data_IF_474523990386
#
_entry.id   IF_474523990386
#
_cell.length_a   1.000
_cell.length_b   1.000
_cell.length_c   1.000
_cell.angle_alpha   90.00
_cell.angle_beta   90.00
_cell.angle_gamma   90.00
#
_symmetry.space_group_name_H-M   'P 1'
#
loop_
_entity.id
_entity.type
_entity.pdbx_description
1 polymer ?
#
# COMPACT_ATOMS: atom_id res chain seq x y z
N UNK A 1 -18.58 17.46 1.86
CA UNK A 1 -17.27 17.55 1.89
C UNK A 1 -16.82 17.17 0.48
N UNK A 2 -16.31 18.27 0.27
CA UNK A 2 -16.20 17.81 -1.21
C UNK A 2 -14.93 16.68 -1.89
N UNK A 3 -14.26 16.12 -2.98
CA UNK A 3 -12.82 15.12 -2.67
C UNK A 3 -11.80 16.10 -2.40
N UNK A 4 -11.71 17.49 -2.60
CA UNK A 4 -10.47 18.23 -2.31
C UNK A 4 -10.64 18.34 -0.72
N UNK A 5 -11.88 19.17 -0.38
CA UNK A 5 -11.93 19.33 1.37
C UNK A 5 -11.40 17.64 1.84
N UNK A 6 -11.63 16.44 1.56
CA UNK A 6 -11.33 15.23 2.10
C UNK A 6 -9.85 14.69 2.18
N UNK A 7 -9.47 15.11 0.77
CA UNK A 7 -7.89 15.03 0.45
C UNK A 7 -7.31 15.62 1.33
N UNK A 8 -7.43 17.44 1.51
CA UNK A 8 -6.82 17.90 2.69
C UNK A 8 -6.89 17.88 3.71
N UNK A 9 -7.82 17.45 4.14
CA UNK A 9 -8.38 16.80 5.91
C UNK A 9 -7.50 15.57 5.58
N UNK A 10 -7.51 14.23 5.06
CA UNK A 10 -6.56 13.53 4.86
C UNK A 10 -5.27 13.69 5.01
N UNK A 11 -4.56 14.10 4.17
CA UNK A 11 -3.25 15.21 4.22
C UNK A 11 -2.85 15.34 5.32
N UNK A 12 -3.57 16.61 6.05
CA UNK A 12 -3.45 17.29 7.77
C UNK A 12 -3.24 16.05 8.13
N UNK A 13 -3.87 14.86 8.52
CA UNK A 13 -3.73 13.84 9.39
C UNK A 13 -2.41 12.80 9.09
N UNK A 14 -1.99 12.59 7.89
CA UNK A 14 -1.25 11.99 7.68
C UNK A 14 0.19 12.95 7.84
N UNK A 15 0.41 14.08 7.44
CA UNK A 15 1.59 14.75 7.75
C UNK A 15 1.83 14.79 9.69
N UNK A 16 0.54 14.98 10.77
CA UNK A 16 0.61 14.53 12.15
C UNK A 16 1.22 13.00 12.19
N UNK A 17 1.34 12.19 11.61
CA UNK A 17 1.27 10.58 12.12
C UNK A 17 2.36 10.68 11.68
N UNK A 18 3.54 11.51 10.24
CA UNK A 18 4.56 11.30 10.18
C UNK A 18 5.60 12.15 11.25
N UNK A 19 5.15 13.58 11.79
CA UNK A 19 5.69 14.05 12.34
C UNK A 19 5.62 13.69 13.68
N UNK A 20 4.82 12.48 14.05
CA UNK A 20 4.71 11.81 15.44
C UNK A 20 5.81 11.11 15.45
N UNK A 21 6.33 10.47 13.99
CA UNK A 21 7.07 9.41 14.19
C UNK A 21 8.59 10.05 13.86
N UNK A 22 8.81 11.12 14.01
CA UNK A 22 10.06 11.49 14.32
C UNK A 22 10.40 12.03 15.99
N UNK A 23 9.90 11.42 16.71
CA UNK A 23 9.52 11.73 18.01
C UNK A 23 10.04 10.51 18.96
N UNK A 24 11.06 10.37 19.64
CA UNK A 24 11.26 9.30 20.23
C UNK A 24 10.56 8.45 21.39
N UNK A 25 10.66 7.09 21.36
CA UNK A 25 10.90 5.90 20.36
C UNK A 25 10.05 6.21 19.20
N UNK A 26 10.65 6.24 17.63
CA UNK A 26 9.72 6.58 16.51
C UNK A 26 9.36 5.51 15.89
N UNK A 27 7.94 5.86 15.62
CA UNK A 27 6.98 4.95 14.67
C UNK A 27 7.66 3.32 14.04
N UNK A 28 7.22 2.52 14.60
CA UNK A 28 7.66 1.12 13.50
C UNK A 28 8.78 1.36 12.93
N UNK A 29 9.99 1.35 13.30
CA UNK A 29 11.35 0.94 12.53
C UNK A 29 12.15 1.73 11.31
N UNK A 30 11.32 2.92 11.34
CA UNK A 30 11.51 4.06 10.09
C UNK A 30 12.61 4.98 10.75
N UNK A 31 13.69 4.95 10.29
CA UNK A 31 14.75 6.08 10.12
C UNK A 31 14.72 7.19 10.31
N UNK A 32 15.04 8.34 10.74
CA UNK A 32 14.11 9.04 11.03
C UNK A 32 14.98 10.19 9.89
N UNK A 33 16.06 10.09 8.45
CA UNK A 33 16.69 10.46 7.51
C UNK A 33 15.02 10.12 6.84
N UNK A 34 14.54 9.04 6.85
CA UNK A 34 13.69 8.79 5.83
C UNK A 34 11.88 9.49 6.30
N UNK A 35 11.82 9.52 7.44
CA UNK A 35 10.58 9.84 7.70
C UNK A 35 10.59 11.55 7.35
N UNK A 36 12.12 12.04 7.78
CA UNK A 36 12.03 13.93 7.56
C UNK A 36 12.14 13.99 5.92
N UNK A 37 12.48 12.91 5.15
CA UNK A 37 12.39 13.19 3.61
C UNK A 37 10.76 13.20 3.55
N UNK A 38 10.19 11.94 3.87
CA UNK A 38 8.24 11.65 3.57
C UNK A 38 7.89 13.34 4.19
N UNK A 39 8.25 13.82 5.24
CA UNK A 39 7.75 15.45 5.71
C UNK A 39 7.71 16.22 4.83
N UNK A 40 9.25 16.31 4.03
CA UNK A 40 9.39 17.54 2.92
C UNK A 40 8.70 17.50 1.88
N UNK A 41 8.68 15.97 1.81
CA UNK A 41 7.65 15.69 0.23
C UNK A 41 5.91 16.15 1.00
N UNK A 42 5.94 15.47 1.94
CA UNK A 42 4.25 15.68 2.38
C UNK A 42 3.38 17.08 2.40
N UNK A 43 4.73 18.12 3.07
CA UNK A 43 4.44 19.18 2.66
C UNK A 43 4.55 19.96 1.82
N UNK A 44 5.50 19.81 0.45
CA UNK A 44 5.47 20.22 -0.56
C UNK A 44 5.13 19.74 -1.58
N UNK A 45 4.20 18.47 -1.56
CA UNK A 45 3.76 17.62 -2.49
C UNK A 45 2.42 17.67 -2.51
N UNK A 46 1.53 17.47 -3.63
CA UNK A 46 -0.35 17.42 -3.61
C UNK A 46 -0.29 16.01 -2.90
N UNK A 47 -1.17 16.22 -1.84
CA UNK A 47 -2.00 14.92 -2.09
C UNK A 47 -2.82 14.99 -3.28
N UNK A 48 -3.13 13.62 -4.18
CA UNK A 48 -3.63 13.10 -4.82
C UNK A 48 -5.00 12.81 -4.39
N UNK A 49 -6.21 13.31 -5.20
CA UNK A 49 -7.30 12.38 -5.01
C UNK A 49 -7.07 11.69 -6.51
N UNK A 50 -7.63 9.81 -5.83
CA UNK A 50 -7.48 9.06 -6.91
C UNK A 50 -9.28 8.85 -7.87
N UNK A 51 -8.93 9.24 -8.71
CA UNK A 51 -9.97 9.65 -9.54
C UNK A 51 -10.73 8.59 -10.60
N UNK A 52 -9.65 7.35 -10.58
CA UNK A 52 -10.05 6.44 -11.70
C UNK A 52 -11.03 5.38 -11.01
N UNK A 53 -11.63 4.64 -11.92
CA UNK A 53 -12.72 3.93 -11.18
C UNK A 53 -12.24 2.47 -10.30
N UNK A 54 -12.64 2.09 -9.09
CA UNK A 54 -12.17 1.34 -8.57
C UNK A 54 -12.42 -0.43 -9.04
N UNK A 55 -13.54 -0.37 -10.24
CA UNK A 55 -13.47 -1.57 -11.27
C UNK A 55 -12.48 -2.18 -11.63
N UNK A 56 -11.80 -0.93 -12.05
CA UNK A 56 -10.58 -1.85 -13.42
C UNK A 56 -9.15 -1.55 -12.11
N UNK A 57 -9.07 -0.91 -11.32
CA UNK A 57 -8.21 -0.73 -10.43
C UNK A 57 -7.31 -1.79 -9.38
N UNK A 58 -6.40 -1.96 -9.49
CA UNK A 58 -5.52 -2.47 -9.07
C UNK A 58 -5.29 -2.30 -7.40
N UNK A 59 -4.69 -3.26 -6.22
CA UNK A 59 -4.20 -2.64 -5.13
C UNK A 59 -3.22 -3.51 -4.82
N UNK A 60 -1.75 -3.18 -4.12
CA UNK A 60 -0.86 -3.75 -3.75
C UNK A 60 0.13 -3.00 -2.93
N UNK A 61 1.15 -3.68 -2.27
CA UNK A 61 1.94 -3.35 -1.48
C UNK A 61 3.07 -4.11 -1.02
N UNK A 62 4.25 -3.90 -0.32
CA UNK A 62 6.04 -4.37 0.45
C UNK A 62 6.03 -4.95 -0.39
N UNK A 63 5.90 -5.30 -1.49
CA UNK A 63 7.21 -6.38 -3.26
C UNK A 63 8.23 -6.70 -2.27
N UNK A 64 8.88 -5.69 -2.03
CA UNK A 64 10.25 -6.28 -1.52
C UNK A 64 11.40 -6.55 -2.38
N UNK A 65 11.48 -6.50 -4.15
CA UNK A 65 11.55 -7.68 -5.21
C UNK A 65 12.93 -7.51 -5.55
N UNK A 66 13.58 -8.54 -4.92
CA UNK A 66 15.04 -9.02 -4.87
C UNK A 66 15.34 -8.78 -4.30
N UNK A 67 14.66 -8.58 -2.52
CA UNK A 67 14.98 -8.64 -1.36
C UNK A 67 14.84 -10.27 -0.66
N UNK A 68 15.88 -10.98 -0.50
CA UNK A 68 16.12 -12.53 -0.15
C UNK A 68 15.84 -12.44 1.20
N UNK A 69 16.62 -11.34 2.28
CA UNK A 69 16.22 -11.27 3.46
C UNK A 69 14.59 -11.72 4.41
N UNK A 70 13.59 -10.62 3.08
CA UNK A 70 12.10 -10.48 3.26
C UNK A 70 11.64 -12.03 3.25
N UNK A 71 12.11 -13.16 2.44
CA UNK A 71 12.09 -14.51 2.67
C UNK A 71 11.47 -14.90 3.85
N UNK A 72 13.11 -14.83 4.64
CA UNK A 72 12.76 -15.32 6.39
C UNK A 72 11.73 -14.22 6.82
N UNK A 73 12.01 -13.33 6.97
CA UNK A 73 11.55 -11.72 7.86
C UNK A 73 10.05 -11.92 7.76
N UNK A 74 9.42 -11.82 6.84
CA UNK A 74 8.23 -12.01 6.93
C UNK A 74 7.13 -13.67 6.54
N UNK A 75 8.35 -14.34 6.87
CA UNK A 75 7.09 -15.93 7.01
C UNK A 75 7.08 -16.22 5.11
N UNK A 76 7.91 -15.75 4.26
CA UNK A 76 7.15 -15.82 2.55
C UNK A 76 7.54 -17.37 2.19
N UNK A 77 6.06 -18.18 1.85
CA UNK A 77 6.52 -19.07 1.50
C UNK A 77 7.15 -19.47 0.38
N UNK A 78 8.65 -19.33 -0.01
CA UNK A 78 9.33 -19.46 -1.19
C UNK A 78 10.50 -19.24 -0.84
N UNK A 79 11.79 -20.17 -1.67
CA UNK A 79 12.74 -20.51 -1.51
C UNK A 79 13.70 -19.55 -0.98
N UNK A 80 13.58 -18.36 -2.22
CA UNK A 80 14.37 -16.72 -2.24
C UNK A 80 13.57 -16.03 -3.17
N UNK A 81 13.99 -14.94 -3.11
CA UNK A 81 13.32 -13.81 -4.18
C UNK A 81 13.24 -13.77 -5.19
N UNK A 82 14.19 -14.40 -6.24
CA UNK A 82 13.71 -14.81 -6.97
C UNK A 82 12.40 -15.96 -7.14
N UNK A 83 12.50 -16.30 -6.59
CA UNK A 83 11.08 -17.24 -6.81
C UNK A 83 9.94 -16.19 -6.56
N UNK A 84 9.91 -15.89 -5.32
CA UNK A 84 8.83 -14.91 -4.72
C UNK A 84 8.57 -13.83 -6.20
N UNK A 85 9.62 -13.18 -6.41
CA UNK A 85 8.99 -12.55 -7.81
C UNK A 85 8.68 -12.88 -8.85
N UNK A 86 9.25 -13.93 -9.03
CA UNK A 86 8.43 -14.68 -10.42
C UNK A 86 7.09 -14.79 -10.06
N UNK A 87 6.42 -15.24 -9.06
CA UNK A 87 5.16 -15.77 -8.68
C UNK A 87 4.18 -14.68 -8.32
N UNK A 88 5.21 -13.73 -8.00
CA UNK A 88 4.40 -12.18 -7.83
C UNK A 88 4.22 -11.95 -9.26
N UNK A 89 5.03 -11.64 -10.49
CA UNK A 89 4.87 -10.79 -11.36
C UNK A 89 3.93 -12.03 -12.08
N UNK A 90 3.94 -13.00 -12.31
CA UNK A 90 2.71 -14.14 -12.95
C UNK A 90 1.62 -13.58 -12.22
N UNK A 91 1.11 -13.54 -11.29
CA UNK A 91 -0.11 -13.14 -10.46
C UNK A 91 -0.38 -11.80 -10.53
N UNK A 92 0.90 -10.89 -10.96
CA UNK A 92 -0.18 -9.63 -11.48
C UNK A 92 -0.48 -9.73 -12.81
N UNK A 93 0.46 -10.70 -14.07
CA UNK A 93 0.46 -10.21 -15.15
C UNK A 93 -1.23 -11.27 -15.29
N UNK A 94 -1.46 -11.95 -14.66
CA UNK A 94 -2.69 -12.89 -14.54
C UNK A 94 -4.21 -11.49 -14.34
N UNK A 95 -4.30 -10.96 -13.48
CA UNK A 95 -5.11 -9.68 -13.34
C UNK A 95 -5.34 -8.73 -13.86
N UNK A 96 -3.69 -8.14 -14.02
CA UNK A 96 -3.63 -6.53 -14.49
C UNK A 96 -3.44 -6.34 -15.88
N UNK A 97 -4.32 -5.89 -16.56
CA UNK A 97 -3.94 -5.59 -18.05
C UNK A 97 -3.34 -4.47 -18.23
N UNK A 98 -2.73 -3.89 -18.85
CA UNK A 98 -2.00 -2.90 -19.97
C UNK A 98 -3.05 -1.25 -19.31
N UNK A 99 -4.03 -0.94 -19.40
CA UNK A 99 -4.65 0.00 -19.49
C UNK A 99 -5.31 0.15 -18.02
N UNK A 100 -5.01 -0.52 -16.96
CA UNK A 100 -5.28 -1.23 -16.09
C UNK A 100 -4.85 -0.03 -14.95
N UNK A 101 -5.35 0.97 -13.84
CA UNK A 101 -4.48 1.55 -13.08
C UNK A 101 -4.39 0.03 -11.92
N UNK A 102 -2.49 0.52 -11.73
CA UNK A 102 -2.06 -0.57 -10.22
C UNK A 102 -1.19 0.51 -9.16
N UNK A 103 -2.32 0.87 -8.11
CA UNK A 103 -1.60 1.39 -7.11
C UNK A 103 -1.04 0.56 -6.37
N UNK A 104 0.41 0.52 -5.83
CA UNK A 104 1.32 -0.17 -5.06
C UNK A 104 1.63 0.79 -3.74
N UNK A 105 1.53 0.57 -2.89
CA UNK A 105 1.56 1.10 -1.57
C UNK A 105 3.03 1.24 -0.67
N UNK A 106 3.78 1.18 -1.79
CA UNK A 106 4.92 1.77 -1.23
C UNK A 106 5.83 0.07 -1.00
N UNK A 107 7.28 0.45 -0.81
CA UNK A 107 8.41 -0.78 -0.69
C UNK A 107 8.69 -1.52 -1.63
N UNK A 108 8.70 -0.81 -2.84
CA UNK A 108 8.63 -2.00 -4.14
C UNK A 108 9.98 -2.98 -3.93
N UNK A 109 10.88 -1.99 -4.17
CA UNK A 109 12.38 -2.85 -4.09
C UNK A 109 13.45 -2.47 -3.60
N UNK A 110 14.82 -3.07 -3.13
CA UNK A 110 15.91 -2.47 -2.21
C UNK A 110 16.52 -1.85 -3.48
N UNK A 111 17.80 -0.61 -3.07
CA UNK A 111 18.74 0.47 -3.69
C UNK A 111 19.80 -1.26 -4.35
N UNK A 112 20.10 -1.85 -3.98
CA UNK A 112 20.80 -3.11 -4.20
C UNK A 112 19.72 -4.24 -4.86
N UNK A 113 18.82 -3.69 -5.45
CA UNK A 113 18.23 -5.14 -6.15
C UNK A 113 17.67 -3.83 -7.28
N UNK A 114 17.75 -2.38 -7.40
CA UNK A 114 17.34 -1.84 -8.23
C UNK A 114 18.25 -2.13 -10.03
N UNK A 115 18.93 -2.46 -10.40
CA UNK A 115 20.04 -2.92 -11.18
C UNK A 115 19.92 -4.47 -11.76
N UNK A 116 19.19 -5.32 -11.25
CA UNK A 116 18.91 -6.91 -11.14
C UNK A 116 17.57 -6.83 -12.23
N UNK A 117 17.65 -7.86 -12.26
CA UNK A 117 16.87 -8.55 -13.29
C UNK A 117 14.95 -8.42 -12.77
N UNK A 118 15.53 -8.46 -11.88
CA UNK A 118 13.89 -7.73 -10.11
C UNK A 118 13.19 -6.52 -10.79
N UNK A 119 13.98 -5.57 -11.22
CA UNK A 119 13.48 -4.28 -12.27
C UNK A 119 12.66 -4.57 -13.45
N UNK A 120 13.87 -5.21 -14.33
CA UNK A 120 13.10 -4.84 -15.15
C UNK A 120 11.95 -6.15 -15.68
N UNK A 121 11.66 -6.90 -14.57
CA UNK A 121 10.09 -7.29 -14.84
C UNK A 121 9.29 -6.45 -14.23
N UNK A 122 9.48 -5.88 -12.93
CA UNK A 122 8.57 -4.36 -13.10
C UNK A 122 8.38 -3.90 -14.03
N UNK A 123 9.43 -3.06 -14.77
CA UNK A 123 8.83 -2.03 -15.85
C UNK A 123 8.24 -3.47 -17.02
N UNK A 124 8.02 -4.34 -17.44
CA UNK A 124 7.30 -4.97 -18.48
C UNK A 124 6.09 -5.56 -17.69
N UNK A 125 5.54 -5.60 -15.84
CA UNK A 125 4.70 -5.73 -15.53
C UNK A 125 3.52 -4.78 -16.16
N UNK A 126 2.20 -5.02 -16.44
CA UNK A 126 1.11 -4.50 -16.91
C UNK A 126 0.64 -3.45 -16.08
N UNK A 127 -0.16 -2.28 -16.92
CA UNK A 127 -1.11 -1.48 -16.03
C UNK A 127 -0.48 -0.24 -15.90
N UNK A 128 -0.83 0.55 -15.70
CA UNK A 128 -0.50 2.20 -15.27
C UNK A 128 -0.33 2.25 -13.53
N UNK A 129 1.04 2.40 -13.06
CA UNK A 129 1.78 2.14 -11.53
C UNK A 129 1.99 3.73 -11.18
N UNK A 130 0.81 3.62 -10.18
CA UNK A 130 0.83 4.73 -9.54
C UNK A 130 1.55 4.15 -7.78
N UNK A 131 2.87 4.80 -7.30
CA UNK A 131 3.41 4.21 -6.11
C UNK A 131 2.88 5.60 -5.24
N UNK A 132 2.79 5.12 -4.04
CA UNK A 132 2.22 5.97 -3.05
C UNK A 132 3.44 5.12 -1.84
N UNK A 133 4.56 6.38 -1.95
CA UNK A 133 5.84 6.01 -1.14
C UNK A 133 6.02 5.52 -0.08
N UNK A 134 6.96 3.86 -0.24
CA UNK A 134 6.70 3.56 1.11
C UNK A 134 8.20 4.48 1.78
N UNK A 135 8.67 4.18 3.16
CA UNK A 135 9.94 4.05 3.58
C UNK A 135 11.38 3.48 2.92
N UNK A 136 11.44 2.28 2.45
CA UNK A 136 12.34 1.63 1.29
C UNK A 136 12.27 2.49 -0.02
N UNK A 137 11.33 3.24 -0.55
CA UNK A 137 11.18 3.94 -1.64
C UNK A 137 12.15 4.97 -1.50
N UNK A 138 12.98 5.47 -0.68
CA UNK A 138 12.72 7.22 -0.20
C UNK A 138 14.75 6.69 0.37
N UNK A 139 15.45 7.20 -0.13
CA UNK A 139 17.36 6.72 -0.07
C UNK A 139 17.38 8.41 0.74
N UNK A 140 18.18 8.26 1.78
CA UNK A 140 18.36 10.09 2.16
C UNK A 140 19.72 10.82 1.79
N UNK A 141 20.12 10.06 0.67
CA UNK A 141 21.14 10.95 -0.09
C UNK A 141 20.28 10.97 -1.67
N UNK A 142 19.43 9.96 -2.07
CA UNK A 142 19.31 9.87 -3.29
C UNK A 142 17.54 10.54 -3.83
N UNK A 143 17.31 10.70 -2.71
CA UNK A 143 15.54 10.99 -2.67
C UNK A 143 14.85 9.70 -3.05
N UNK A 144 13.89 10.02 -3.79
CA UNK A 144 13.03 8.96 -4.27
C UNK A 144 13.78 7.93 -5.23
N UNK A 145 13.81 6.98 -5.18
CA UNK A 145 13.72 5.61 -6.15
C UNK A 145 13.36 5.87 -7.39
N UNK A 146 14.07 5.80 -8.29
CA UNK A 146 13.60 5.84 -10.04
C UNK A 146 12.94 4.54 -10.50
N UNK A 147 11.57 3.97 -10.59
CA UNK A 147 11.23 2.62 -10.09
C UNK A 147 10.37 2.45 -11.85
N UNK A 148 10.70 3.87 -12.50
CA UNK A 148 10.05 3.77 -13.80
C UNK A 148 8.36 3.62 -13.55
N UNK A 149 7.47 4.65 -13.23
CA UNK A 149 6.76 4.68 -12.21
C UNK A 149 5.70 6.00 -12.77
N UNK A 150 4.70 5.94 -13.64
CA UNK A 150 3.63 6.83 -14.42
C UNK A 150 3.42 7.88 -13.13
N UNK A 151 2.74 7.58 -12.20
CA UNK A 151 2.66 8.58 -10.86
C UNK A 151 3.05 8.40 -9.63
N UNK A 152 3.79 9.41 -8.90
CA UNK A 152 4.10 9.25 -7.21
C UNK A 152 3.64 10.54 -6.31
N UNK A 153 3.42 9.50 -5.13
CA UNK A 153 2.58 10.42 -4.15
C UNK A 153 3.11 9.82 -2.59
N UNK A 154 2.74 10.24 -1.90
CA UNK A 154 2.75 10.09 -0.27
C UNK A 154 1.55 9.30 0.20
N UNK A 155 0.45 9.46 0.01
CA UNK A 155 -0.88 9.57 -0.20
C UNK A 155 -1.89 9.65 -1.19
N UNK A 156 -2.60 8.61 -1.16
CA UNK A 156 -4.10 8.88 -1.99
C UNK A 156 -5.19 8.85 -1.30
N UNK A 157 -5.55 9.71 -1.44
CA UNK A 157 -7.68 9.82 -0.92
C UNK A 157 -8.44 9.48 -2.10
N UNK A 158 -8.92 8.56 -2.17
CA UNK A 158 -9.68 8.00 -2.56
C UNK A 158 -11.10 8.03 -1.97
N UNK A 159 -12.29 8.55 -2.70
CA UNK A 159 -13.59 8.91 -2.47
C UNK A 159 -14.24 7.81 -2.64
N UNK A 160 -15.68 8.11 -2.23
CA UNK A 160 -16.58 6.86 -2.08
C UNK A 160 -17.14 6.45 -1.03
N UNK A 161 -17.74 5.60 -1.10
CA UNK A 161 -18.73 5.10 0.37
C UNK A 161 -18.25 3.63 0.75
N UNK A 162 -17.03 3.74 1.58
CA UNK A 162 -16.49 4.25 2.49
C UNK A 162 -15.29 5.38 1.66
N UNK A 163 -15.24 6.05 1.93
CA UNK A 163 -13.71 6.76 1.84
C UNK A 163 -12.53 6.08 2.05
N UNK A 164 -11.30 6.15 1.24
CA UNK A 164 -10.49 5.21 1.51
C UNK A 164 -9.24 6.38 1.75
N UNK A 165 -8.50 6.43 3.00
CA UNK A 165 -7.19 6.84 2.77
C UNK A 165 -5.93 5.52 2.69
N UNK A 166 -5.26 5.87 1.23
CA UNK A 166 -4.29 4.73 1.01
C UNK A 166 -2.93 5.27 1.21
N UNK A 167 -2.22 4.58 2.08
CA UNK A 167 -0.76 5.26 2.69
C UNK A 167 -0.05 4.02 2.56
N UNK A 168 1.34 4.18 2.63
CA UNK A 168 2.16 2.68 3.23
C UNK A 168 1.93 2.45 4.51
N UNK A 169 2.18 3.59 5.35
CA UNK A 169 2.40 3.07 7.19
C UNK A 169 0.73 3.34 6.98
N UNK A 170 0.28 2.22 8.44
CA UNK A 170 -0.74 2.48 8.60
C UNK A 170 -0.75 3.51 9.89
N UNK A 171 -1.63 4.13 9.60
CA UNK A 171 -2.11 5.94 11.04
C UNK A 171 -3.03 5.05 12.30
N UNK A 172 -1.94 5.79 13.17
CA UNK A 172 -2.49 5.54 14.82
C UNK A 172 -4.13 6.08 14.63
N UNK A 173 -4.24 6.82 13.80
CA UNK A 173 -5.57 8.10 13.70
C UNK A 173 -6.39 7.87 12.67
N UNK A 174 -7.24 7.23 12.39
CA UNK A 174 -8.25 6.88 10.90
C UNK A 174 -9.48 8.33 11.08
N UNK A 175 -9.58 9.13 10.49
CA UNK A 175 -10.72 9.88 10.31
C UNK A 175 -12.30 9.30 10.58
N UNK A 176 -12.94 9.70 11.56
CA UNK A 176 -14.20 8.90 11.43
C UNK A 176 -14.78 8.87 10.00
N UNK A 177 -15.50 7.47 9.70
CA UNK A 177 -15.91 6.93 8.78
C UNK A 177 -14.93 6.76 7.44
N UNK A 178 -13.54 7.09 7.27
CA UNK A 178 -12.73 6.47 6.62
C UNK A 178 -12.13 5.03 6.62
N UNK A 179 -11.80 4.37 6.37
CA UNK A 179 -10.85 3.27 5.99
C UNK A 179 -9.33 3.26 5.78
N UNK A 180 -8.13 2.98 6.42
CA UNK A 180 -6.94 3.50 6.38
C UNK A 180 -7.05 2.21 5.49
N UNK A 181 -6.08 1.89 3.76
CA UNK A 181 -5.52 0.54 3.57
C UNK A 181 -3.96 1.04 3.13
N UNK A 182 -3.24 -0.05 4.20
CA UNK A 182 -2.11 -0.03 4.18
C UNK A 182 -1.30 -1.40 3.85
N UNK A 183 0.06 -1.01 3.65
CA UNK A 183 1.44 -2.14 3.69
C UNK A 183 2.51 -2.03 5.37
N UNK A 184 3.19 -1.81 5.00
CA UNK A 184 4.34 -1.89 5.79
C UNK A 184 4.54 -2.81 6.86
N UNK A 185 3.42 -3.17 7.69
CA UNK A 185 3.65 -3.76 8.97
C UNK A 185 3.39 -5.36 8.55
N UNK A 186 3.09 -5.59 7.20
CA UNK A 186 3.30 -7.24 7.15
C UNK A 186 2.40 -8.17 7.89
N UNK A 187 3.01 -8.85 8.12
CA UNK A 187 2.16 -9.76 9.37
C UNK A 187 1.57 -9.32 10.42
N UNK A 188 1.98 -8.36 10.76
CA UNK A 188 2.29 -7.41 12.44
C UNK A 188 0.00 -7.08 12.28
N UNK A 189 -0.20 -6.93 13.84
CA UNK A 189 -1.32 -6.27 13.92
C UNK A 189 -1.49 -4.94 13.63
N UNK A 190 -3.16 -4.54 13.01
CA UNK A 190 -3.15 -3.14 12.70
C UNK A 190 -3.36 -2.43 13.86
N UNK A 191 -3.19 -1.12 14.10
CA UNK A 191 -3.84 0.01 15.31
C UNK A 191 -4.83 -0.14 15.39
N UNK A 192 -5.95 -0.10 14.48
CA UNK A 192 -7.43 -0.36 14.98
C UNK A 192 -7.88 -1.14 13.84
N UNK A 193 -8.22 -2.32 14.05
CA UNK A 193 -8.58 -3.52 13.49
C UNK A 193 -9.88 -3.31 12.15
N UNK A 194 -10.71 -2.66 12.90
CA UNK A 194 -11.98 -2.26 12.04
C UNK A 194 -11.99 -1.56 11.11
N UNK A 195 -10.66 -0.51 11.12
CA UNK A 195 -10.41 0.62 10.81
C UNK A 195 -9.53 0.42 9.64
N UNK A 196 -8.71 -0.56 9.44
CA UNK A 196 -7.31 -0.56 8.64
C UNK A 196 -7.67 -1.93 7.48
N UNK A 197 -6.72 -1.87 6.66
CA UNK A 197 -6.94 -2.84 5.69
C UNK A 197 -5.65 -3.34 5.13
N UNK A 198 -4.83 -4.02 5.34
CA UNK A 198 -3.51 -4.25 5.15
C UNK A 198 -3.36 -5.23 3.64
N UNK A 199 -2.55 -4.22 2.72
CA UNK A 199 -2.36 -5.09 1.10
C UNK A 199 -0.87 -5.45 0.95
N UNK A 200 -0.37 -5.77 2.27
CA UNK A 200 0.66 -6.52 2.20
C UNK A 200 0.99 -7.42 0.83
N UNK A 201 1.83 -7.74 0.52
CA UNK A 201 1.79 -9.44 -0.39
C UNK A 201 1.29 -10.17 0.27
N UNK A 202 2.17 -10.45 1.82
CA UNK A 202 1.41 -11.85 2.42
C UNK A 202 0.18 -12.09 3.02
N UNK A 203 -0.62 -10.86 2.67
CA UNK A 203 -2.24 -10.71 3.65
C UNK A 203 -3.01 -10.63 1.94
N UNK A 204 -2.06 -10.49 1.02
CA UNK A 204 -2.95 -10.73 -0.62
C UNK A 204 -2.98 -12.46 -1.09
N UNK A 205 -2.24 -12.69 -0.20
CA UNK A 205 -1.38 -14.21 -0.68
C UNK A 205 -1.03 -13.98 -2.16
N UNK A 206 -0.18 -12.95 -2.37
CA UNK A 206 1.25 -12.80 -3.33
C UNK A 206 0.24 -12.64 -4.49
N UNK A 207 -0.79 -11.85 -4.72
CA UNK A 207 -1.50 -11.72 -5.75
C UNK A 207 -2.11 -10.09 -5.62
N UNK A 208 -2.47 -8.95 -6.77
CA UNK A 208 -2.95 -7.80 -6.62
C UNK A 208 -4.47 -8.12 -5.59
N UNK A 209 -4.69 -6.96 -5.61
CA UNK A 209 -6.19 -7.09 -5.04
C UNK A 209 -7.37 -5.67 -5.83
N UNK A 210 -8.33 -6.37 -5.72
CA UNK A 210 -9.18 -5.10 -6.67
C UNK A 210 -9.83 -4.07 -5.73
N UNK A 211 -9.79 -2.85 -6.45
CA UNK A 211 -10.11 -1.82 -5.28
C UNK A 211 -11.38 -1.78 -4.65
N UNK A 212 -12.34 -2.17 -5.69
CA UNK A 212 -13.52 -2.46 -5.62
C UNK A 212 -13.95 -3.53 -4.53
N UNK A 213 -13.39 -4.39 -4.87
CA UNK A 213 -13.82 -5.60 -3.40
C UNK A 213 -12.95 -4.87 -1.88
N UNK A 214 -11.79 -4.04 -2.42
CA UNK A 214 -11.10 -3.68 -0.65
C UNK A 214 -12.07 -2.83 -0.30
N UNK A 215 -12.67 -1.98 -1.16
CA UNK A 215 -13.75 -1.01 -0.28
C UNK A 215 -15.00 -1.76 0.13
N UNK A 216 -15.65 -2.77 -0.68
CA UNK A 216 -16.79 -3.52 -0.23
C UNK A 216 -16.36 -4.26 1.58
N UNK A 217 -14.91 -4.90 1.65
CA UNK A 217 -14.03 -4.90 2.39
C UNK A 217 -15.10 -3.38 3.34
N UNK A 218 -14.08 -2.36 3.06
CA UNK A 218 -13.93 -1.39 4.17
C UNK A 218 -15.70 -0.92 4.60
N UNK A 219 -16.26 -1.17 3.87
CA UNK A 219 -17.86 -0.95 4.24
C UNK A 219 -18.30 -1.95 5.11
N UNK A 220 -18.01 -3.02 4.91
CA UNK A 220 -18.33 -3.83 6.15
C UNK A 220 -17.60 -4.24 7.31
N UNK A 221 -16.49 -3.62 7.16
CA UNK A 221 -15.54 -3.45 8.30
C UNK A 221 -16.07 -2.26 9.05
N UNK A 222 -16.63 -1.08 8.61
CA UNK A 222 -17.54 0.28 9.56
C UNK A 222 -18.73 -0.46 9.93
N UNK A 223 -19.53 -1.12 9.09
CA UNK A 223 -20.62 -1.50 9.90
C UNK A 223 -20.56 -2.52 10.46
N UNK A 224 -19.30 -3.12 11.33
CA UNK A 224 -19.30 -4.10 12.20
C UNK A 224 -19.64 -5.61 11.98
N UNK A 225 -19.99 -5.40 10.13
CA UNK A 225 -20.24 -6.81 9.94
C UNK A 225 -18.94 -7.33 9.16
N UNK A 226 -17.79 -7.42 9.67
CA UNK A 226 -16.90 -8.35 9.49
C UNK A 226 -15.93 -7.56 10.71
N UNK A 227 -15.92 -8.93 11.51
CA UNK A 227 -15.02 -8.97 12.49
C UNK A 227 -13.81 -9.42 12.38
N UNK A 228 -12.51 -8.67 12.27
CA UNK A 228 -10.88 -9.30 11.94
C UNK A 228 -10.97 -9.89 12.89
N UNK A 229 -10.72 -11.71 11.91
CA UNK A 229 -10.25 -12.77 12.37
C UNK A 229 -8.79 -12.67 12.74
N UNK A 230 -7.80 -13.65 13.14
CA UNK A 230 -6.67 -14.33 12.63
C UNK A 230 -6.34 -14.39 11.10
N UNK A 231 -7.75 -14.12 10.11
CA UNK A 231 -7.70 -14.33 8.69
C UNK A 231 -7.03 -13.37 8.38
N UNK A 232 -6.56 -13.93 7.14
CA UNK A 232 -5.64 -12.62 6.15
C UNK A 232 -6.55 -12.30 5.18
N UNK A 233 -6.14 -11.12 4.95
CA UNK A 233 -7.11 -10.26 4.19
C UNK A 233 -6.95 -10.51 2.84
N UNK A 234 -6.70 -11.50 2.07
CA UNK A 234 -7.16 -12.36 1.37
C UNK A 234 -8.65 -13.34 1.52
N UNK A 235 -8.81 -13.68 2.44
CA UNK A 235 -9.68 -14.42 2.71
C UNK A 235 -11.08 -14.28 3.44
N UNK A 236 -10.62 -12.43 3.89
CA UNK A 236 -11.54 -11.49 4.18
C UNK A 236 -12.18 -10.98 2.66
N UNK A 237 -11.66 -10.47 1.82
CA UNK A 237 -12.19 -10.20 0.31
C UNK A 237 -13.00 -11.46 -0.57
N UNK A 238 -12.24 -12.75 -0.42
CA UNK A 238 -12.67 -14.26 -0.88
C UNK A 238 -14.09 -13.96 0.02
N UNK A 239 -14.46 -13.85 1.00
CA UNK A 239 -15.64 -13.92 1.67
C UNK A 239 -16.65 -12.74 1.07
N UNK A 240 -15.93 -11.66 1.05
CA UNK A 240 -16.94 -10.11 0.28
C UNK A 240 -17.33 -10.60 -0.99
N UNK A 241 -16.89 -11.49 -1.84
CA UNK A 241 -16.80 -11.75 -3.39
C UNK A 241 -18.11 -12.97 -3.31
N UNK A 242 -18.05 -13.87 -2.49
CA UNK A 242 -19.25 -14.58 -2.40
C UNK A 242 -20.14 -14.47 -1.85
N UNK A 243 -20.47 -13.68 -0.83
CA UNK A 243 -21.71 -13.56 -0.15
C UNK A 243 -22.61 -12.28 -0.52
N UNK A 244 -21.84 -11.98 -1.59
CA UNK A 244 -23.26 -10.99 -2.55
C UNK A 244 -23.55 -11.75 -3.93
N UNK A 245 -24.98 -11.74 -4.38
CA UNK A 245 -24.90 -11.58 -5.96
C UNK A 245 -24.31 -10.51 -7.01
#
# INVERSE_FOLDING_TARGET
MTPEELAERLRTVYIEELARSLKPPGLHGMHSIQAQTMLDHAYNGDPIIYEEPDETTWIWSDLHLGHDSSIGAFGRPFHNAWRADKAMHRAWAERVGDDDPIICLGDVSLDACLRSHHIFRWRQSPGFKVLVLGNHDVEPVNGVKQLDIERTTLMLAAPGNPPLLLTHIPLVQVPHGTVNVHGHIHDKPAPTPHRHINVSVEQLGYAPANLKDVRRLARRLLEGRYVPTDDNTRAMLDTVRTTMP
#
